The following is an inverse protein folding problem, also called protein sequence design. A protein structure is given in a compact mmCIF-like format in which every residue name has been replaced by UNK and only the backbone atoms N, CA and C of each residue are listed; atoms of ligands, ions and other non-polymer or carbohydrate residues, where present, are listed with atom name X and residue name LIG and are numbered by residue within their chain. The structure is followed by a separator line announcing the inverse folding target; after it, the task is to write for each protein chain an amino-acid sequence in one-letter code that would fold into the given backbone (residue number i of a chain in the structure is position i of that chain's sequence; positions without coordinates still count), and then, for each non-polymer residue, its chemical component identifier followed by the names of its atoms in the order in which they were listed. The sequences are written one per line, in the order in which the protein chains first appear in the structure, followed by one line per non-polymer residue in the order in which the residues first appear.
data_IF_329438698495
#
_entry.id   IF_329438698495
#
_cell.length_a   1.000
_cell.length_b   1.000
_cell.length_c   1.000
_cell.angle_alpha   90.00
_cell.angle_beta   90.00
_cell.angle_gamma   90.00
#
_symmetry.space_group_name_H-M   'P 1'
#
loop_
_entity.id
_entity.type
_entity.pdbx_description
1 polymer ?
#
# COMPACT_ATOMS: atom_id res chain seq x y z
N UNK A 1 25.32 16.39 -13.31
CA UNK A 1 26.39 15.12 -14.01
C UNK A 1 24.70 14.43 -14.62
N UNK A 2 24.44 14.24 -15.24
CA UNK A 2 23.62 13.05 -15.48
C UNK A 2 24.12 11.43 -15.59
N UNK A 3 24.22 10.79 -14.49
CA UNK A 3 24.72 9.81 -14.92
C UNK A 3 24.49 8.66 -16.43
N UNK A 4 25.56 8.03 -16.83
CA UNK A 4 24.98 7.65 -18.16
C UNK A 4 23.92 6.04 -17.85
N UNK A 5 23.37 5.51 -18.90
CA UNK A 5 22.22 4.79 -18.72
C UNK A 5 23.59 3.24 -18.43
N UNK A 6 24.26 3.15 -17.33
CA UNK A 6 24.49 2.09 -16.72
C UNK A 6 23.61 1.37 -16.55
N UNK A 7 23.70 0.26 -16.53
CA UNK A 7 22.90 -1.07 -15.89
C UNK A 7 23.48 -1.92 -14.91
N UNK A 8 22.48 -1.95 -13.74
CA UNK A 8 22.98 -2.87 -12.81
C UNK A 8 22.56 -4.12 -12.91
N UNK A 9 23.51 -4.89 -12.43
CA UNK A 9 23.17 -6.64 -12.60
C UNK A 9 23.00 -7.12 -11.25
N UNK A 10 22.84 -8.01 -11.08
CA UNK A 10 22.65 -8.65 -9.56
C UNK A 10 23.75 -10.57 -10.31
N UNK A 11 24.56 -10.47 -9.25
CA UNK A 11 25.29 -11.51 -9.53
C UNK A 11 24.75 -12.74 -8.22
N UNK A 12 24.56 -13.73 -8.58
CA UNK A 12 24.34 -14.94 -7.17
C UNK A 12 25.84 -15.47 -7.28
N UNK A 13 26.63 -15.61 -6.48
CA UNK A 13 27.88 -16.72 -6.49
C UNK A 13 27.72 -17.38 -4.99
N UNK A 14 28.18 -19.10 -5.00
CA UNK A 14 28.39 -19.65 -4.20
C UNK A 14 30.01 -19.31 -3.99
N UNK A 15 29.94 -19.11 -2.50
CA UNK A 15 31.28 -18.79 -2.02
C UNK A 15 31.92 -17.81 -0.95
N UNK A 16 31.50 -16.15 -1.99
CA UNK A 16 32.02 -15.62 -1.88
C UNK A 16 32.11 -15.12 0.03
N UNK A 17 33.31 -14.21 0.56
CA UNK A 17 33.25 -14.20 1.77
C UNK A 17 33.30 -12.73 1.95
N UNK A 18 32.75 -11.43 1.39
CA UNK A 18 32.34 -10.12 1.56
C UNK A 18 30.94 -10.11 0.50
N UNK A 19 29.87 -9.57 1.14
CA UNK A 19 29.23 -8.54 -0.38
C UNK A 19 29.53 -7.63 -0.56
N UNK A 20 29.23 -7.07 -1.46
CA UNK A 20 29.89 -5.79 -2.21
C UNK A 20 29.22 -5.64 -3.82
N UNK A 21 28.90 -4.34 -3.54
CA UNK A 21 28.91 -3.72 -4.69
C UNK A 21 30.17 -2.79 -5.61
N UNK A 22 30.20 -3.28 -6.55
CA UNK A 22 31.55 -3.02 -7.85
C UNK A 22 31.23 -1.55 -9.08
N UNK A 23 31.72 -1.09 -9.75
CA UNK A 23 31.83 -1.12 -10.86
C UNK A 23 32.61 -2.03 -11.41
N UNK A 24 32.62 -1.86 -12.63
CA UNK A 24 33.56 -2.72 -13.47
C UNK A 24 33.26 -1.82 -15.32
N UNK A 25 34.60 -1.42 -15.45
CA UNK A 25 34.51 -0.40 -16.20
C UNK A 25 34.68 -0.29 -17.37
N UNK A 26 35.51 -1.68 -17.96
CA UNK A 26 35.57 -2.18 -19.09
C UNK A 26 33.88 -2.75 -19.76
N UNK A 27 32.61 -2.72 -18.85
CA UNK A 27 31.36 -3.30 -19.26
C UNK A 27 30.80 -2.04 -19.06
N UNK A 28 31.15 -1.24 -18.53
CA UNK A 28 30.24 -0.16 -17.69
C UNK A 28 29.21 -0.32 -17.06
N UNK A 29 29.34 -1.28 -16.37
CA UNK A 29 28.41 -1.98 -15.25
C UNK A 29 28.41 -1.88 -13.98
N UNK A 30 27.52 -1.58 -12.95
CA UNK A 30 27.42 -1.79 -11.88
C UNK A 30 27.35 -3.31 -11.35
N UNK A 31 27.63 -3.96 -10.97
CA UNK A 31 27.84 -5.34 -9.99
C UNK A 31 27.51 -5.50 -8.86
N UNK A 32 26.34 -6.43 -8.60
CA UNK A 32 25.64 -6.36 -7.17
C UNK A 32 26.08 -8.24 -6.59
N UNK A 33 27.14 -8.21 -5.50
CA UNK A 33 27.50 -9.81 -5.43
C UNK A 33 26.46 -10.39 -4.67
N UNK A 34 25.93 -11.35 -4.74
CA UNK A 34 25.22 -11.87 -3.31
C UNK A 34 25.92 -13.73 -3.24
N UNK A 35 26.22 -13.89 -2.28
CA UNK A 35 26.02 -14.96 -1.85
C UNK A 35 24.56 -16.02 -1.81
N UNK A 36 24.87 -17.35 -2.87
CA UNK A 36 23.72 -17.49 -3.05
C UNK A 36 23.04 -18.48 -1.46
N UNK A 37 23.71 -18.54 -0.40
CA UNK A 37 23.26 -19.39 0.55
C UNK A 37 22.63 -18.77 1.59
N UNK A 38 23.06 -17.33 1.59
CA UNK A 38 22.16 -16.01 2.27
C UNK A 38 20.66 -15.90 1.42
N UNK A 39 20.44 -16.51 0.27
CA UNK A 39 19.14 -16.42 -0.23
C UNK A 39 18.07 -17.69 0.31
N UNK A 40 16.94 -16.70 1.01
CA UNK A 40 16.21 -17.77 1.62
C UNK A 40 14.55 -17.67 0.91
N UNK A 41 14.07 -18.16 -0.04
CA UNK A 41 12.81 -18.22 -0.22
C UNK A 41 12.19 -19.35 -0.14
N UNK A 42 10.75 -19.18 -0.18
CA UNK A 42 10.15 -18.57 0.05
C UNK A 42 10.57 -18.05 1.67
N UNK A 43 10.14 -16.65 1.99
CA UNK A 43 10.14 -16.39 3.59
C UNK A 43 9.77 -17.56 4.22
N UNK A 44 10.01 -17.76 5.46
CA UNK A 44 9.97 -18.17 6.51
C UNK A 44 9.65 -17.65 7.77
N UNK A 45 10.99 -17.00 7.60
CA UNK A 45 11.50 -16.35 8.72
C UNK A 45 11.48 -14.75 8.90
N UNK A 46 11.59 -13.81 9.77
CA UNK A 46 12.31 -12.58 9.95
C UNK A 46 13.77 -12.38 9.07
N UNK A 47 14.56 -13.33 9.35
CA UNK A 47 15.90 -13.27 9.06
C UNK A 47 16.32 -14.02 7.34
N UNK A 48 14.97 -14.41 6.87
CA UNK A 48 15.62 -14.79 5.40
C UNK A 48 14.76 -13.17 5.06
N UNK A 49 14.08 -12.24 5.41
CA UNK A 49 14.18 -10.81 4.58
C UNK A 49 15.48 -9.95 5.05
N UNK A 50 16.73 -10.25 5.27
CA UNK A 50 17.20 -9.77 6.08
C UNK A 50 18.25 -9.48 4.47
N UNK A 51 18.14 -10.48 3.20
CA UNK A 51 18.70 -10.04 2.34
C UNK A 51 17.92 -8.79 1.25
N UNK A 52 17.02 -8.73 1.35
CA UNK A 52 16.29 -7.18 1.24
C UNK A 52 16.99 -5.59 1.65
N UNK A 53 17.35 -5.93 2.76
CA UNK A 53 18.03 -4.58 3.41
C UNK A 53 19.50 -4.50 2.94
N UNK A 54 20.25 -5.87 2.63
CA UNK A 54 21.40 -6.32 1.82
C UNK A 54 21.11 -5.19 0.55
N UNK A 55 20.79 -5.80 -0.11
CA UNK A 55 20.28 -5.66 -1.72
C UNK A 55 20.33 -3.73 -1.70
N UNK A 56 19.32 -3.42 -0.83
CA UNK A 56 19.42 -1.68 -0.91
C UNK A 56 20.21 -1.16 -0.40
N UNK A 57 20.87 -1.89 0.34
CA UNK A 57 22.10 -0.93 0.87
C UNK A 57 23.36 -1.28 -0.13
N UNK A 58 23.61 -1.75 -0.74
CA UNK A 58 24.62 -2.04 -2.05
C UNK A 58 24.06 -1.17 -3.16
N UNK A 59 22.66 -0.78 -3.59
CA UNK A 59 22.12 0.24 -4.19
C UNK A 59 22.18 1.36 -3.45
N UNK A 60 22.45 1.73 -2.38
CA UNK A 60 23.00 2.64 -1.85
C UNK A 60 24.41 3.48 -2.27
N UNK A 61 25.44 2.54 -1.77
CA UNK A 61 26.44 2.52 -2.06
C UNK A 61 26.76 3.30 -3.96
N UNK A 62 26.07 2.52 -4.86
CA UNK A 62 25.68 2.49 -6.39
C UNK A 62 25.35 4.23 -6.38
N UNK A 63 24.00 4.54 -6.04
CA UNK A 63 23.54 5.87 -6.29
C UNK A 63 23.95 6.89 -5.64
N UNK A 64 24.11 6.52 -4.47
CA UNK A 64 25.21 7.48 -3.69
C UNK A 64 26.70 7.82 -4.54
N UNK A 65 27.03 7.05 -5.88
CA UNK A 65 28.32 7.51 -6.01
C UNK A 65 29.53 7.27 -4.64
N UNK A 66 29.35 6.33 -4.23
CA UNK A 66 30.08 5.86 -2.86
C UNK A 66 31.37 4.77 -4.07
N UNK A 67 31.03 4.11 -4.76
CA UNK A 67 31.98 3.48 -6.10
C UNK A 67 32.57 4.52 -6.73
N UNK A 68 32.85 5.85 -6.62
CA UNK A 68 33.22 6.57 -7.60
C UNK A 68 34.94 7.28 -7.19
N UNK A 69 35.30 6.70 -5.79
CA UNK A 69 36.58 6.41 -5.24
C UNK A 69 36.95 5.45 -4.67
N UNK A 70 38.28 4.92 -5.35
CA UNK A 70 38.48 3.03 -4.47
C UNK A 70 38.29 3.19 -3.05
N UNK A 71 37.97 2.11 -2.48
CA UNK A 71 38.24 2.16 -1.23
C UNK A 71 39.37 2.62 -0.31
N UNK A 72 40.60 1.62 -1.35
CA UNK A 72 42.28 1.80 -0.77
C UNK A 72 42.72 3.71 -0.38
N UNK A 73 41.98 4.66 -0.96
CA UNK A 73 42.44 5.61 -0.90
C UNK A 73 41.28 6.46 -0.15
N UNK A 74 40.33 5.91 0.21
CA UNK A 74 39.26 6.44 1.93
C UNK A 74 39.80 5.93 3.18
N UNK A 75 39.50 7.12 4.01
CA UNK A 75 39.99 6.63 5.33
C UNK A 75 38.92 6.26 6.16
N UNK A 76 39.26 5.66 7.06
CA UNK A 76 38.01 5.02 7.89
C UNK A 76 37.08 5.57 7.75
N UNK A 77 36.89 7.06 8.68
CA UNK A 77 35.82 7.73 8.97
C UNK A 77 34.97 8.20 7.63
N UNK A 78 35.75 8.54 6.71
CA UNK A 78 34.51 8.42 4.84
C UNK A 78 33.48 6.95 4.78
N UNK A 79 34.69 6.09 5.00
CA UNK A 79 34.06 4.71 5.17
C UNK A 79 33.09 4.61 5.71
N UNK A 80 33.35 4.76 7.26
CA UNK A 80 32.16 4.55 8.05
C UNK A 80 30.48 5.59 7.94
N UNK A 81 31.07 6.82 7.05
CA UNK A 81 29.87 7.84 6.75
C UNK A 81 29.12 7.27 5.42
N UNK A 82 30.03 6.34 4.39
CA UNK A 82 29.17 6.28 3.13
C UNK A 82 28.30 4.68 3.75
N UNK A 83 28.69 4.17 4.43
CA UNK A 83 27.93 2.86 5.20
C UNK A 83 26.98 3.05 5.94
N UNK A 84 26.95 4.66 6.68
CA UNK A 84 25.87 5.19 7.06
C UNK A 84 24.89 5.80 6.21
N UNK A 85 25.11 5.97 5.19
CA UNK A 85 24.53 6.60 4.40
C UNK A 85 23.42 5.78 3.53
N UNK A 86 24.60 4.39 2.87
CA UNK A 86 23.97 3.84 2.54
C UNK A 86 22.76 2.80 3.22
N UNK A 87 23.18 2.60 4.72
CA UNK A 87 22.19 2.28 5.80
C UNK A 87 21.26 3.22 5.35
N UNK A 88 21.03 4.33 5.57
CA UNK A 88 19.94 5.48 5.84
C UNK A 88 18.99 5.51 4.42
N UNK A 89 19.78 5.48 3.16
CA UNK A 89 19.16 4.88 2.02
C UNK A 89 18.12 4.03 1.72
N UNK A 90 18.75 2.26 2.24
CA UNK A 90 18.38 1.34 2.15
C UNK A 90 17.45 1.07 3.60
N UNK A 91 16.82 2.33 4.39
CA UNK A 91 16.05 2.59 5.36
C UNK A 91 14.54 2.83 4.52
N UNK A 92 15.49 4.07 3.90
CA UNK A 92 14.16 5.33 3.16
C UNK A 92 13.64 4.19 2.24
N UNK A 93 14.56 3.93 1.48
CA UNK A 93 13.80 2.83 0.31
C UNK A 93 12.62 1.48 0.53
N UNK A 94 13.14 0.65 1.58
CA UNK A 94 12.23 -0.13 2.05
C UNK A 94 11.25 0.36 3.40
N UNK A 95 11.28 1.08 3.99
CA UNK A 95 10.81 1.46 5.07
C UNK A 95 10.33 2.88 5.03
N UNK A 96 9.64 3.59 3.56
CA UNK A 96 9.23 4.69 3.58
C UNK A 96 8.22 5.31 4.48
N UNK A 97 8.99 6.65 5.13
CA UNK A 97 8.57 7.31 6.51
C UNK A 97 6.74 7.18 6.20
N UNK A 98 6.39 8.23 5.30
CA UNK A 98 4.70 8.31 4.74
C UNK A 98 3.90 7.04 4.91
N UNK A 99 4.44 5.20 4.71
CA UNK A 99 3.93 4.76 4.43
C UNK A 99 3.84 3.97 5.93
N UNK A 100 4.74 4.35 6.45
CA UNK A 100 5.20 3.91 8.68
C UNK A 100 4.16 4.08 9.30
N UNK A 101 3.80 5.49 8.84
CA UNK A 101 3.00 6.47 9.70
C UNK A 101 1.97 6.43 9.46
N UNK A 102 1.40 5.49 8.31
CA UNK A 102 -0.12 5.06 7.92
C UNK A 102 -0.34 3.62 8.77
N UNK A 103 0.44 2.87 9.09
CA UNK A 103 0.39 1.42 9.38
C UNK A 103 -0.18 1.46 10.92
N UNK A 104 -0.86 0.61 11.13
CA UNK A 104 -1.47 -0.35 12.54
C UNK A 104 -1.02 -1.13 12.73
N UNK A 105 0.34 -0.69 13.90
CA UNK A 105 1.31 -1.76 14.58
C UNK A 105 0.44 -2.62 15.50
N UNK A 106 -0.44 -3.79 14.70
CA UNK A 106 -0.51 -4.85 15.19
C UNK A 106 0.52 -5.66 16.35
N UNK A 107 1.76 -5.81 15.48
CA UNK A 107 3.03 -6.34 16.01
C UNK A 107 4.01 -5.99 15.45
N UNK A 108 5.43 -5.96 15.67
CA UNK A 108 6.58 -5.88 15.07
C UNK A 108 6.96 -7.06 13.82
N UNK A 109 6.65 -8.29 13.95
CA UNK A 109 6.84 -9.15 13.06
C UNK A 109 5.58 -8.78 11.97
N UNK A 110 4.49 -8.42 12.05
CA UNK A 110 3.60 -8.36 11.06
C UNK A 110 3.46 -7.33 10.30
N UNK A 111 3.77 -5.77 10.97
CA UNK A 111 4.60 -4.84 10.28
C UNK A 111 5.77 -5.15 9.48
N UNK A 112 6.96 -5.53 10.00
CA UNK A 112 7.87 -6.23 8.84
C UNK A 112 8.00 -6.79 8.05
N UNK A 113 7.29 -7.85 8.28
CA UNK A 113 6.63 -8.46 6.84
C UNK A 113 5.93 -7.65 5.74
N UNK A 114 5.21 -6.73 6.35
CA UNK A 114 4.53 -6.11 5.03
C UNK A 114 5.36 -5.13 4.55
N UNK A 115 6.75 -4.67 5.22
CA UNK A 115 7.35 -4.06 4.30
C UNK A 115 8.69 -4.88 3.74
N UNK A 116 8.49 -6.46 3.95
CA UNK A 116 9.58 -7.23 3.45
C UNK A 116 10.87 -7.37 4.03
N UNK A 117 10.66 -6.83 5.07
CA UNK A 117 11.92 -6.46 6.12
C UNK A 117 12.09 -7.60 7.15
N UNK A 118 13.47 -7.37 8.06
CA UNK A 118 13.76 -8.27 9.38
C UNK A 118 12.93 -7.26 10.36
N UNK A 119 12.64 -7.83 11.65
CA UNK A 119 12.44 -7.39 12.43
C UNK A 119 13.15 -6.25 13.15
N UNK A 120 14.44 -6.30 13.19
CA UNK A 120 15.69 -5.41 13.69
C UNK A 120 15.53 -4.25 12.45
N UNK A 121 15.58 -4.49 11.22
CA UNK A 121 15.55 -3.74 10.30
C UNK A 121 14.14 -2.42 10.61
N UNK A 122 13.67 -3.17 10.84
CA UNK A 122 11.60 -1.92 11.32
C UNK A 122 12.27 -1.17 12.73
N UNK A 123 12.68 -2.51 13.18
CA UNK A 123 13.36 -1.39 14.66
C UNK A 123 14.04 -0.18 15.01
N UNK A 124 15.48 -0.26 13.95
CA UNK A 124 16.23 0.32 13.66
C UNK A 124 15.82 1.55 12.77
N UNK A 125 14.41 1.50 11.89
CA UNK A 125 13.58 2.55 11.42
C UNK A 125 12.82 3.53 12.09
N UNK A 126 12.62 2.72 13.26
CA UNK A 126 11.43 3.68 14.41
C UNK A 126 12.22 4.35 14.94
N UNK A 127 13.19 3.93 15.56
CA UNK A 127 14.60 4.67 16.67
C UNK A 127 15.23 5.76 15.92
N UNK A 128 15.37 5.56 14.54
CA UNK A 128 15.82 6.59 13.59
C UNK A 128 15.02 8.11 13.14
N UNK A 129 13.86 7.26 12.84
CA UNK A 129 12.52 8.21 12.87
C UNK A 129 12.21 8.73 14.25
N UNK A 130 12.52 8.21 15.67
CA UNK A 130 12.26 8.63 16.59
C UNK A 130 10.46 8.40 16.63
N UNK A 131 10.00 7.25 16.12
CA UNK A 131 8.53 7.12 16.48
C UNK A 131 8.71 5.51 16.97
N UNK A 132 9.27 5.35 18.43
CA UNK A 132 9.00 4.19 19.12
C UNK A 132 7.93 4.34 19.58
N UNK A 133 6.92 5.94 19.56
CA UNK A 133 5.21 5.54 19.91
C UNK A 133 4.30 4.97 19.11
N UNK A 134 4.92 4.64 17.86
CA UNK A 134 4.02 4.31 16.85
C UNK A 134 3.87 2.54 17.47
N UNK A 135 4.76 1.98 18.34
CA UNK A 135 4.35 0.24 18.77
C UNK A 135 3.10 0.75 20.31
N UNK A 136 3.04 1.83 20.53
CA UNK A 136 1.94 2.26 21.36
C UNK A 136 1.00 2.32 21.63
N UNK A 137 0.65 2.79 19.74
CA UNK A 137 -0.52 3.34 19.26
C UNK A 137 -1.82 2.01 19.38
N UNK A 138 -2.85 2.80 19.55
CA UNK A 138 -3.87 2.07 19.59
C UNK A 138 -4.07 1.53 18.71
N UNK A 139 -4.49 -0.05 18.92
CA UNK A 139 -4.70 -0.73 17.59
C UNK A 139 -5.79 -0.27 17.04
N UNK A 140 -6.51 -0.40 15.89
CA UNK A 140 -7.52 0.16 14.80
C UNK A 140 -8.00 -1.39 14.38
N UNK A 141 -9.51 -1.08 14.16
CA UNK A 141 -10.03 -1.95 13.21
C UNK A 141 -9.53 -2.01 11.58
N UNK A 142 -8.76 -2.85 11.22
CA UNK A 142 -8.49 -2.68 9.85
C UNK A 142 -8.22 -3.84 9.01
N UNK A 143 -9.38 -3.99 7.50
CA UNK A 143 -9.45 -4.84 6.48
C UNK A 143 -8.09 -6.02 6.17
N UNK A 144 -7.84 -6.95 6.90
CA UNK A 144 -6.51 -7.92 6.39
C UNK A 144 -5.91 -7.88 5.24
N UNK A 145 -6.56 -7.33 3.98
CA UNK A 145 -6.45 -8.09 2.97
C UNK A 145 -6.74 -6.76 2.08
N UNK A 146 -6.78 -5.42 2.25
CA UNK A 146 -6.76 -4.19 1.38
C UNK A 146 -7.04 -3.03 2.66
N UNK A 147 -6.52 -3.14 3.59
CA UNK A 147 -6.22 -1.87 4.76
C UNK A 147 -7.97 -1.39 4.98
N UNK A 148 -8.91 -1.50 4.31
CA UNK A 148 -9.95 -0.87 4.74
C UNK A 148 -10.34 -0.50 6.33
N UNK A 149 -10.54 0.62 6.77
CA UNK A 149 -10.82 0.91 7.72
C UNK A 149 -12.61 1.64 7.95
N UNK A 150 -13.33 2.07 6.96
CA UNK A 150 -14.34 2.32 6.89
C UNK A 150 -14.96 0.87 7.30
N UNK A 151 -16.02 1.00 8.30
CA UNK A 151 -16.74 -0.15 8.94
C UNK A 151 -17.65 0.52 9.70
N UNK A 152 -19.25 0.27 9.31
CA UNK A 152 -20.43 0.15 10.07
C UNK A 152 -20.26 -0.74 11.44
N UNK A 153 -20.54 -0.06 12.42
CA UNK A 153 -20.14 -0.83 13.85
C UNK A 153 -20.94 -2.44 13.84
N UNK A 154 -22.15 -3.00 13.08
CA UNK A 154 -22.58 -3.77 12.62
C UNK A 154 -22.05 -4.76 11.43
N UNK A 155 -20.58 -4.30 10.55
CA UNK A 155 -20.21 -4.84 9.43
C UNK A 155 -19.73 -6.27 9.92
N UNK A 156 -20.14 -7.22 9.02
CA UNK A 156 -19.83 -8.62 9.08
C UNK A 156 -18.71 -8.85 8.08
N UNK A 157 -18.91 -7.71 6.91
CA UNK A 157 -17.91 -8.64 5.91
C UNK A 157 -17.00 -7.15 5.34
N UNK A 158 -16.00 -6.80 4.60
CA UNK A 158 -15.20 -6.10 4.44
C UNK A 158 -16.08 -5.29 2.99
N UNK A 159 -16.21 -4.29 3.26
CA UNK A 159 -16.99 -3.47 1.91
C UNK A 159 -15.82 -3.54 0.53
N UNK A 160 -14.61 -3.83 0.70
CA UNK A 160 -13.65 -3.64 -0.74
C UNK A 160 -13.77 -5.20 -1.28
N UNK A 161 -13.32 -5.96 0.13
CA UNK A 161 -13.19 -7.42 -1.06
C UNK A 161 -13.94 -8.37 -0.30
N UNK A 162 -15.15 -8.13 0.55
CA UNK A 162 -16.29 -9.37 0.43
C UNK A 162 -15.94 -10.07 1.75
N UNK A 163 -14.72 -9.99 2.43
CA UNK A 163 -14.28 -11.08 3.44
C UNK A 163 -14.34 -10.54 4.40
N UNK A 164 -15.16 -11.72 5.48
CA UNK A 164 -15.62 -11.78 6.46
C UNK A 164 -14.55 -11.33 7.99
N UNK A 165 -15.49 -10.22 8.65
CA UNK A 165 -14.57 -9.19 9.72
C UNK A 165 -13.91 -10.18 10.60
N UNK A 166 -14.90 -11.13 11.37
CA UNK A 166 -14.39 -11.91 12.73
C UNK A 166 -12.59 -12.08 12.99
N UNK A 167 -12.03 -12.49 11.97
CA UNK A 167 -11.00 -12.71 11.78
C UNK A 167 -9.81 -12.00 11.16
N UNK A 168 -10.18 -11.09 10.43
CA UNK A 168 -9.46 -10.25 9.40
C UNK A 168 -9.49 -8.65 9.63
N UNK A 169 -9.32 -8.40 10.87
CA UNK A 169 -9.39 -6.91 11.46
C UNK A 169 -8.24 -6.24 11.54
N UNK A 170 -6.79 -7.11 11.34
CA UNK A 170 -5.78 -6.87 12.12
C UNK A 170 -4.92 -6.14 11.16
N UNK A 171 -5.36 -5.96 9.91
CA UNK A 171 -4.05 -5.33 8.54
C UNK A 171 -3.15 -4.43 9.16
N UNK A 172 -2.61 -4.59 8.60
CA UNK A 172 -1.42 -3.24 8.61
C UNK A 172 -1.39 -1.94 8.33
N UNK A 173 -1.75 -2.20 7.21
CA UNK A 173 -1.89 -0.81 6.26
C UNK A 173 -3.28 -0.09 6.61
N UNK A 174 -3.40 1.16 6.62
CA UNK A 174 -4.67 1.61 6.93
C UNK A 174 -4.95 2.49 5.83
N UNK A 175 -5.97 2.40 4.94
CA UNK A 175 -6.25 2.76 3.27
C UNK A 175 -8.26 3.49 3.93
N UNK A 176 -8.20 4.44 3.69
CA UNK A 176 -9.46 5.32 3.54
C UNK A 176 -10.00 5.22 1.84
N UNK A 177 -10.89 4.59 1.40
CA UNK A 177 -12.00 4.90 0.46
C UNK A 177 -12.90 5.88 0.50
N UNK A 178 -12.41 6.57 -0.97
CA UNK A 178 -13.25 7.74 -1.03
C UNK A 178 -14.29 7.38 -1.73
N UNK A 179 -15.68 7.85 -1.31
CA UNK A 179 -16.61 8.89 -2.45
C UNK A 179 -16.11 8.58 -4.08
N UNK A 180 -16.41 7.68 -5.15
CA UNK A 180 -16.44 7.50 -6.38
C UNK A 180 -17.39 8.38 -7.02
N UNK A 181 -18.76 8.39 -6.51
CA UNK A 181 -19.84 8.97 -6.98
C UNK A 181 -20.72 9.97 -6.15
N UNK A 182 -20.09 11.57 -6.57
CA UNK A 182 -21.04 12.82 -5.75
C UNK A 182 -22.15 12.88 -6.78
N UNK A 183 -23.33 12.96 -5.73
CA UNK A 183 -24.56 13.47 -5.61
C UNK A 183 -24.02 15.09 -5.39
N UNK A 184 -24.32 15.61 -6.33
CA UNK A 184 -24.80 17.26 -5.67
C UNK A 184 -25.96 17.25 -5.07
N UNK A 185 -25.47 17.37 -3.54
CA UNK A 185 -26.57 17.61 -2.41
C UNK A 185 -27.68 18.90 -2.75
N UNK A 186 -27.57 19.55 -4.51
CA UNK A 186 -28.10 20.94 -4.68
C UNK A 186 -29.39 20.67 -5.12
N UNK A 187 -30.47 20.89 -4.32
CA UNK A 187 -32.08 21.16 -4.49
C UNK A 187 -32.18 21.98 -6.46
N UNK A 188 -30.98 21.91 -7.10
CA UNK A 188 -31.40 22.36 -8.28
C UNK A 188 -30.66 21.00 -9.19
N UNK A 189 -31.25 20.60 -9.61
CA UNK A 189 -31.35 19.33 -10.66
C UNK A 189 -30.02 18.50 -10.35
N UNK A 190 -30.56 17.76 -9.50
CA UNK A 190 -29.37 16.09 -9.59
C UNK A 190 -29.09 15.71 -11.25
N UNK A 191 -27.78 15.43 -11.52
CA UNK A 191 -27.71 14.67 -12.77
C UNK A 191 -27.33 13.51 -12.42
N UNK A 192 -27.71 12.29 -13.32
CA UNK A 192 -27.69 11.39 -13.16
C UNK A 192 -26.15 11.02 -13.10
N UNK A 193 -25.16 9.98 -12.51
CA UNK A 193 -23.82 9.94 -12.60
C UNK A 193 -23.25 9.17 -13.96
N UNK A 194 -24.44 8.67 -14.34
CA UNK A 194 -24.63 7.31 -15.48
C UNK A 194 -24.63 8.17 -17.15
N UNK A 195 -25.72 8.62 -16.74
CA UNK A 195 -26.23 8.75 -18.51
C UNK A 195 -26.23 10.45 -18.72
N UNK A 196 -25.99 11.08 -17.54
CA UNK A 196 -25.96 12.69 -17.66
C UNK A 196 -27.10 13.85 -17.37
N UNK A 197 -28.92 12.79 -17.75
CA UNK A 197 -29.49 13.15 -17.74
C UNK A 197 -29.81 14.10 -16.41
N UNK A 198 -30.39 15.37 -15.87
CA UNK A 198 -30.97 16.09 -14.73
C UNK A 198 -32.16 15.80 -14.75
N UNK A 199 -32.28 15.50 -13.44
CA UNK A 199 -33.72 15.37 -13.39
C UNK A 199 -34.23 16.03 -12.00
N UNK A 200 -35.45 16.60 -12.10
CA UNK A 200 -35.45 17.39 -10.52
C UNK A 200 -35.90 16.30 -9.37
N UNK A 201 -36.03 15.33 -9.56
CA UNK A 201 -36.52 14.43 -8.71
C UNK A 201 -35.87 12.82 -8.93
N UNK A 202 -35.59 11.99 -8.08
CA UNK A 202 -35.54 10.52 -8.67
C UNK A 202 -36.44 9.49 -7.91
N UNK A 203 -38.06 9.18 -8.36
CA UNK A 203 -38.40 8.35 -7.50
C UNK A 203 -37.55 6.81 -7.46
N UNK A 204 -37.74 6.70 -6.22
CA UNK A 204 -37.09 5.76 -5.34
C UNK A 204 -35.23 5.15 -5.37
N UNK A 205 -34.98 5.97 -6.01
CA UNK A 205 -33.50 5.99 -5.70
C UNK A 205 -33.28 5.57 -7.65
N UNK A 206 -33.74 5.99 -8.86
CA UNK A 206 -33.99 5.35 -9.61
C UNK A 206 -33.87 6.82 -10.75
N UNK A 207 -32.87 6.55 -11.88
CA UNK A 207 -32.81 7.19 -12.84
C UNK A 207 -34.33 7.23 -13.79
N UNK A 208 -35.45 8.11 -14.20
CA UNK A 208 -36.18 7.34 -15.15
C UNK A 208 -35.75 7.71 -16.44
N UNK A 209 -34.80 7.99 -16.92
CA UNK A 209 -33.89 8.15 -18.44
C UNK A 209 -33.02 6.48 -18.67
N UNK A 210 -32.50 6.67 -17.68
CA UNK A 210 -31.73 5.09 -18.01
C UNK A 210 -32.12 3.76 -17.27
N UNK A 211 -32.77 4.02 -16.30
CA UNK A 211 -33.37 3.38 -15.06
C UNK A 211 -32.63 2.35 -14.42
N UNK A 212 -31.20 3.34 -14.00
CA UNK A 212 -30.46 3.07 -13.35
C UNK A 212 -30.48 3.44 -11.62
N UNK A 213 -30.02 2.83 -11.08
CA UNK A 213 -30.04 2.60 -9.38
C UNK A 213 -28.91 3.55 -8.94
N UNK A 214 -29.51 4.82 -8.20
CA UNK A 214 -28.57 5.92 -7.82
C UNK A 214 -27.52 5.48 -6.52
N UNK A 215 -28.53 4.48 -5.56
CA UNK A 215 -27.72 4.00 -4.46
C UNK A 215 -26.78 2.73 -4.74
N UNK A 216 -26.25 2.42 -3.79
CA UNK A 216 -25.58 1.33 -3.77
C UNK A 216 -25.90 0.31 -2.93
N UNK A 217 -27.32 -0.71 -3.65
CA UNK A 217 -28.03 -1.69 -2.62
C UNK A 217 -26.97 -2.50 -2.66
N UNK A 218 -27.31 -3.87 -2.03
CA UNK A 218 -26.89 -4.86 -1.97
C UNK A 218 -27.36 -5.26 -3.13
N UNK A 219 -26.74 -6.18 -3.99
CA UNK A 219 -27.79 -6.58 -5.19
C UNK A 219 -27.95 -8.25 -4.85
N UNK A 220 -28.38 -8.57 -3.55
CA UNK A 220 -29.20 -9.47 -2.71
C UNK A 220 -30.62 -9.16 -2.81
N UNK A 221 -30.84 -7.44 -2.39
CA UNK A 221 -32.21 -6.81 -2.62
C UNK A 221 -33.31 -6.54 -3.44
N UNK A 222 -32.36 -7.40 -4.55
CA UNK A 222 -33.44 -7.59 -5.57
C UNK A 222 -34.51 -9.22 -5.42
N UNK A 223 -34.04 -9.67 -4.25
CA UNK A 223 -34.64 -11.14 -3.89
C UNK A 223 -35.29 -11.22 -2.80
N UNK A 224 -36.00 -10.09 -2.26
CA UNK A 224 -36.24 -9.93 -0.43
C UNK A 224 -36.86 -10.89 0.03
N UNK A 225 -37.97 -11.18 -1.09
CA UNK A 225 -39.14 -12.36 -0.78
C UNK A 225 -38.53 -13.74 -0.61
N UNK A 226 -37.11 -14.22 -0.86
CA UNK A 226 -36.63 -15.48 -0.67
C UNK A 226 -35.44 -15.28 0.26
N UNK A 227 -35.19 -14.02 1.06
CA UNK A 227 -34.61 -14.10 2.25
C UNK A 227 -32.87 -12.73 1.86
N UNK A 228 -33.23 -11.96 1.00
CA UNK A 228 -32.50 -11.01 0.02
C UNK A 228 -31.77 -10.18 1.40
N UNK A 229 -31.02 -9.20 1.08
CA UNK A 229 -30.35 -8.37 1.95
C UNK A 229 -30.87 -6.40 0.80
N UNK A 230 -31.41 -6.40 2.32
CA UNK A 230 -32.00 -4.56 1.83
C UNK A 230 -31.16 -4.05 2.09
N UNK A 231 -29.80 -4.17 2.51
CA UNK A 231 -28.73 -3.10 2.77
C UNK A 231 -28.14 -2.21 1.90
N UNK A 232 -28.33 -1.06 2.10
CA UNK A 232 -27.52 0.19 1.31
C UNK A 232 -26.31 0.22 1.67
N UNK A 233 -25.03 0.12 0.49
CA UNK A 233 -23.78 0.54 1.04
C UNK A 233 -23.87 1.87 0.70
N UNK A 234 -22.21 2.26 1.12
CA UNK A 234 -22.00 3.35 0.55
C UNK A 234 -21.35 3.65 -1.15
N UNK A 235 -21.13 4.44 -1.84
CA UNK A 235 -21.07 4.39 -3.11
C UNK A 235 -19.56 3.59 -3.54
N UNK A 236 -18.42 3.49 -2.86
CA UNK A 236 -17.26 3.33 -3.00
C UNK A 236 -17.39 1.72 -2.70
N UNK A 237 -18.64 1.17 -2.02
CA UNK A 237 -18.28 -0.09 -1.73
C UNK A 237 -18.77 -1.40 -2.97
N UNK A 238 -17.74 -2.24 -2.68
CA UNK A 238 -17.95 -2.95 -3.86
C UNK A 238 -18.63 -4.42 -3.49
N UNK A 239 -18.89 -4.74 -1.68
CA UNK A 239 -19.18 -5.91 -0.89
C UNK A 239 -20.04 -5.09 -0.07
N UNK A 240 -21.40 -5.71 -0.27
CA UNK A 240 -22.24 -5.66 1.05
C UNK A 240 -22.16 -6.15 2.36
N UNK A 241 -21.70 -5.05 2.90
CA UNK A 241 -20.93 -5.15 4.82
C UNK A 241 -21.66 -5.94 6.21
N UNK A 242 -23.03 -6.27 4.87
CA UNK A 242 -23.83 -7.02 6.29
C UNK A 242 -24.36 -8.34 5.95
N UNK A 243 -24.49 -8.82 4.58
CA UNK A 243 -23.99 -10.55 3.94
C UNK A 243 -22.92 -10.60 2.78
N UNK A 244 -22.03 -9.87 2.41
CA UNK A 244 -20.81 -10.38 2.09
C UNK A 244 -21.46 -10.48 0.57
N UNK A 245 -22.42 -10.19 -0.29
CA UNK A 245 -23.05 -10.17 -1.37
C UNK A 245 -22.02 -9.00 -1.82
N UNK A 246 -22.06 -9.20 -3.41
CA UNK A 246 -21.64 -7.61 -4.58
C UNK A 246 -22.91 -6.68 -4.60
N UNK A 247 -22.08 -5.50 -4.19
CA UNK A 247 -23.14 -4.24 -4.12
C UNK A 247 -23.86 -3.96 -5.37
N UNK A 248 -24.93 -3.45 -6.00
CA UNK A 248 -24.98 -3.17 -7.51
C UNK A 248 -24.43 -2.71 -8.23
N UNK A 249 -23.63 -1.68 -7.36
CA UNK A 249 -22.53 -0.54 -8.58
C UNK A 249 -21.45 -1.78 -8.73
N UNK A 250 -20.93 -2.53 -8.12
CA UNK A 250 -19.87 -3.38 -8.68
C UNK A 250 -20.43 -4.59 -9.49
N UNK A 251 -21.74 -5.13 -9.57
CA UNK A 251 -22.14 -6.05 -10.35
C UNK A 251 -22.73 -5.36 -11.78
N UNK A 252 -22.90 -4.22 -11.89
CA UNK A 252 -22.75 -3.19 -13.00
C UNK A 252 -21.78 -2.93 -13.64
N UNK A 253 -20.39 -2.87 -12.92
CA UNK A 253 -19.04 -2.76 -13.82
C UNK A 253 -18.81 -0.99 -13.34
N UNK A 254 -19.73 -0.22 -12.56
CA UNK A 254 -19.68 1.17 -12.23
C UNK A 254 -18.56 1.48 -11.22
N UNK A 255 -18.01 0.31 -10.18
CA UNK A 255 -16.96 -0.17 -10.13
C UNK A 255 -15.87 -1.23 -10.38
N UNK A 256 -14.94 -0.47 -10.71
CA UNK A 256 -13.83 -2.07 -11.36
C UNK A 256 -13.38 -2.58 -9.74
N UNK A 257 -12.74 -3.83 -9.55
CA UNK A 257 -11.97 -4.27 -9.07
C UNK A 257 -11.15 -3.14 -8.36
N UNK A 258 -11.14 -3.25 -6.92
CA UNK A 258 -10.00 -1.93 -6.07
C UNK A 258 -8.96 -2.06 -6.94
N UNK A 259 -8.02 -3.37 -7.16
CA UNK A 259 -6.81 -3.27 -7.19
C UNK A 259 -6.58 -2.76 -8.87
N UNK A 260 -7.71 -2.91 -10.07
CA UNK A 260 -7.28 -2.14 -11.03
C UNK A 260 -7.54 -0.39 -10.70
N UNK A 261 -8.19 0.06 -9.83
CA UNK A 261 -9.12 1.01 -9.46
C UNK A 261 -7.91 1.60 -8.77
N UNK A 262 -7.00 0.92 -7.72
CA UNK A 262 -5.96 1.58 -7.25
C UNK A 262 -4.85 2.19 -7.92
N UNK A 263 -4.29 1.63 -9.12
CA UNK A 263 -3.06 1.81 -10.14
C UNK A 263 -3.29 3.23 -11.15
N UNK A 264 -4.60 3.49 -10.90
CA UNK A 264 -4.87 4.86 -11.52
C UNK A 264 -5.40 5.91 -10.88
N UNK A 265 -5.27 6.34 -9.60
CA UNK A 265 -5.30 7.37 -8.73
C UNK A 265 -4.11 8.15 -8.54
N UNK A 266 -4.10 9.24 -8.73
CA UNK A 266 -2.66 9.94 -9.06
C UNK A 266 -2.43 10.43 -7.36
N UNK A 267 -0.95 10.38 -7.49
CA UNK A 267 -0.68 10.41 -5.79
C UNK A 267 -1.21 12.14 -5.31
N UNK A 268 -1.52 12.71 -6.15
CA UNK A 268 -1.33 14.53 -6.21
C UNK A 268 -3.50 14.70 -5.51
N UNK A 269 -4.27 13.89 -5.71
CA UNK A 269 -5.55 13.35 -4.79
C UNK A 269 -5.53 12.66 -3.84
N UNK A 270 -4.75 12.28 -3.42
CA UNK A 270 -4.27 11.53 -1.93
C UNK A 270 -3.46 12.72 -0.94
N UNK A 271 -2.82 13.52 -1.96
CA UNK A 271 -1.97 14.75 -1.11
C UNK A 271 -3.25 16.21 -1.01
N UNK A 272 -3.67 16.53 -1.91
CA UNK A 272 -4.98 17.57 -1.48
C UNK A 272 -5.35 17.51 -0.54
N UNK A 273 -6.60 16.43 0.16
CA UNK A 273 -7.20 16.00 0.84
C UNK A 273 -6.49 15.73 2.89
N UNK A 274 -5.21 15.64 2.78
CA UNK A 274 -4.80 15.51 3.71
C UNK A 274 -4.27 16.84 4.59
N UNK A 275 -4.17 17.64 3.75
CA UNK A 275 -4.22 19.55 4.44
C UNK A 275 -5.82 19.63 5.12
N UNK A 276 -6.78 19.10 4.27
CA UNK A 276 -7.86 19.39 4.68
C UNK A 276 -8.05 18.78 6.27
N UNK A 277 -7.38 18.23 7.08
CA UNK A 277 -7.93 17.57 8.52
C UNK A 277 -6.83 18.00 9.60
N UNK A 278 -6.15 19.23 8.94
CA UNK A 278 -5.13 20.09 9.97
C UNK A 278 -6.05 21.18 10.73
N UNK A 279 -7.34 21.31 11.21
CA UNK A 279 -7.99 22.32 11.78
C UNK A 279 -8.72 21.30 13.06
#
# INVERSE_FOLDING_TARGET
MTLPLCHIVIYIFANLIKRFSTYVEEENLYQIIINKDKIRYPFQDSRDRRLNFTIAHELGHILLDHLSIPDILKINEERELEDLEANEFAGKLLIPEKTLLHCNFVSIPAVAEFFNVSNTALWIRLNNLQRLDLLESKITRVCSKYGNTQFHGAARYCRICGNHLKNNMNGVERKTYYETVSFDNCFEQAECPYCGQKHFYWPEGICPSCDRRLYNYCHKGLYLDIGGCSHTNPDYARFCEICGSETYFSSMGFLRPWNDAHNIIPESVVAEEKLGYMY
#
